data_IF_009618071464
#
_entry.id   IF_009618071464
#
_cell.length_a   1.000
_cell.length_b   1.000
_cell.length_c   1.000
_cell.angle_alpha   90.00
_cell.angle_beta   90.00
_cell.angle_gamma   90.00
#
_symmetry.space_group_name_H-M   'P 1'
#
loop_
_entity.id
_entity.type
_entity.pdbx_description
1 polymer ?
#
# COMPACT_ATOMS: atom_id res chain seq x y z
N UNK A 1 -23.86 23.17 -1.75
CA UNK A 1 -22.85 23.63 -0.04
C UNK A 1 -22.35 25.01 -0.76
N UNK A 2 -22.65 26.17 -0.47
CA UNK A 2 -22.02 27.35 -0.65
C UNK A 2 -20.25 27.53 -0.24
N UNK A 3 -19.46 27.83 -0.82
CA UNK A 3 -17.59 27.82 -0.85
C UNK A 3 -17.69 29.09 -0.12
N UNK A 4 -16.88 28.79 1.41
CA UNK A 4 -16.03 29.77 1.54
C UNK A 4 -14.75 30.14 1.37
N UNK A 5 -14.35 31.36 0.84
CA UNK A 5 -13.34 32.15 0.43
C UNK A 5 -12.47 32.66 1.17
N UNK A 6 -11.25 32.29 1.52
CA UNK A 6 -10.13 33.50 2.74
C UNK A 6 -9.00 33.62 1.71
N UNK A 7 -8.68 34.97 1.29
CA UNK A 7 -7.32 35.38 -0.03
C UNK A 7 -6.10 35.83 1.41
N UNK A 8 -5.32 35.42 0.91
CA UNK A 8 -4.03 36.51 1.02
C UNK A 8 -2.93 35.97 2.14
N UNK A 9 -3.23 37.05 3.23
CA UNK A 9 -2.08 36.38 4.48
C UNK A 9 -3.18 35.44 5.12
N UNK A 10 -4.44 36.07 5.52
CA UNK A 10 -4.95 35.46 6.42
C UNK A 10 -5.53 34.06 6.37
N UNK A 11 -5.63 33.58 4.80
CA UNK A 11 -5.55 32.38 4.42
C UNK A 11 -4.38 31.26 4.81
N UNK A 12 -2.93 32.02 4.55
CA UNK A 12 -2.11 31.39 4.78
C UNK A 12 -1.60 30.97 6.35
N UNK A 13 -2.21 32.30 6.78
CA UNK A 13 -1.84 32.03 8.03
C UNK A 13 -2.83 30.79 8.77
N UNK A 14 -3.63 30.33 8.64
CA UNK A 14 -4.92 29.65 8.86
C UNK A 14 -4.41 27.86 8.64
N UNK A 15 -3.78 27.95 6.99
CA UNK A 15 -2.90 26.99 7.07
C UNK A 15 -1.95 26.60 7.45
N UNK A 16 -1.35 27.28 7.88
CA UNK A 16 -0.14 27.45 8.78
C UNK A 16 -0.23 26.83 10.33
N UNK A 17 -1.53 27.57 10.70
CA UNK A 17 -1.99 26.89 12.15
C UNK A 17 -1.86 25.52 12.02
N UNK A 18 -2.99 24.82 10.86
CA UNK A 18 -3.24 23.76 10.82
C UNK A 18 -2.02 22.72 10.51
N UNK A 19 -0.93 22.96 10.11
CA UNK A 19 0.11 22.23 9.90
C UNK A 19 1.00 22.06 10.98
N UNK A 20 0.98 23.34 11.75
CA UNK A 20 1.86 23.58 13.36
C UNK A 20 1.10 23.27 14.42
N UNK A 21 -0.15 22.55 13.99
CA UNK A 21 -1.07 21.68 15.50
C UNK A 21 -1.07 20.46 15.41
N UNK A 22 -1.25 19.93 13.56
CA UNK A 22 -1.31 18.47 13.61
C UNK A 22 0.47 17.69 13.86
N UNK A 23 1.56 18.96 12.82
CA UNK A 23 3.14 18.84 13.15
C UNK A 23 3.69 18.41 14.63
N UNK A 24 3.44 19.33 15.09
CA UNK A 24 4.30 19.80 16.86
C UNK A 24 3.21 18.23 17.81
N UNK A 25 1.91 17.93 17.57
CA UNK A 25 1.26 16.62 18.02
C UNK A 25 2.30 15.34 17.61
N UNK A 26 2.16 15.19 16.63
CA UNK A 26 3.41 14.17 16.03
C UNK A 26 4.33 13.99 16.59
N UNK A 27 5.26 15.27 16.31
CA UNK A 27 6.63 15.68 16.83
C UNK A 27 7.01 15.27 18.02
N UNK A 28 6.33 14.76 19.51
CA UNK A 28 6.42 14.41 20.32
C UNK A 28 6.88 13.21 20.51
N UNK A 29 6.61 12.24 19.49
CA UNK A 29 6.71 11.23 19.61
C UNK A 29 8.11 10.76 18.69
N UNK A 30 8.80 11.80 18.63
CA UNK A 30 10.25 11.39 17.71
C UNK A 30 11.13 11.16 18.84
N UNK A 31 12.24 10.11 18.30
CA UNK A 31 13.27 9.76 18.75
C UNK A 31 13.70 9.00 20.21
N UNK A 32 14.54 8.72 20.92
CA UNK A 32 14.58 8.07 22.17
C UNK A 32 14.19 8.47 22.85
N UNK A 33 13.54 9.69 23.12
CA UNK A 33 12.72 10.54 24.23
C UNK A 33 11.46 11.00 23.62
N UNK A 34 10.89 9.64 22.56
CA UNK A 34 9.42 9.97 22.06
C UNK A 34 8.31 9.55 22.53
N UNK A 35 7.43 10.35 23.32
CA UNK A 35 6.26 10.32 24.23
C UNK A 35 5.03 9.64 23.47
N UNK A 36 4.40 9.11 24.02
CA UNK A 36 2.93 8.15 23.37
C UNK A 36 2.36 9.75 23.69
N UNK A 37 1.22 9.34 22.44
CA UNK A 37 0.10 10.56 22.53
C UNK A 37 -1.21 10.09 22.61
N UNK A 38 -2.18 10.37 23.67
CA UNK A 38 -3.74 9.66 24.03
C UNK A 38 -4.38 10.44 23.07
N UNK A 39 -5.73 9.78 22.19
CA UNK A 39 -6.42 10.05 21.24
C UNK A 39 -7.97 9.88 22.00
N UNK A 40 -8.52 10.85 21.86
CA UNK A 40 -10.13 11.12 22.18
C UNK A 40 -10.73 10.36 21.01
N UNK A 41 -11.92 8.62 21.37
CA UNK A 41 -12.83 8.84 20.24
C UNK A 41 -14.09 9.19 20.45
N UNK A 42 -14.82 9.54 19.61
CA UNK A 42 -16.36 9.78 19.83
C UNK A 42 -17.09 8.23 20.31
N UNK A 43 -16.40 6.97 20.00
CA UNK A 43 -16.36 5.83 20.81
C UNK A 43 -15.57 4.98 20.76
N UNK A 44 -15.70 4.30 22.27
CA UNK A 44 -14.44 3.20 22.55
C UNK A 44 -13.43 4.17 23.59
N UNK A 45 -12.65 3.15 23.82
CA UNK A 45 -11.58 3.83 24.95
C UNK A 45 -10.59 4.74 23.77
N UNK A 46 -10.09 5.75 24.35
CA UNK A 46 -8.99 5.96 24.07
C UNK A 46 -8.15 5.42 23.41
N UNK A 47 -7.70 6.45 21.92
CA UNK A 47 -6.10 5.00 21.67
C UNK A 47 -4.74 6.37 21.75
N UNK A 48 -3.85 5.15 22.77
CA UNK A 48 -2.86 5.45 22.86
C UNK A 48 -1.90 5.01 21.88
N UNK A 49 -1.30 5.93 21.27
CA UNK A 49 -0.11 5.66 20.62
C UNK A 49 1.00 6.22 20.12
N UNK A 50 2.56 6.33 19.76
CA UNK A 50 3.66 6.87 19.42
C UNK A 50 3.63 7.06 17.71
N UNK A 51 3.08 6.04 17.12
CA UNK A 51 3.31 6.20 15.72
C UNK A 51 2.74 7.31 14.79
N UNK A 52 3.34 7.86 14.46
CA UNK A 52 3.09 9.30 14.34
C UNK A 52 2.26 9.06 12.57
N UNK A 53 1.81 8.29 11.59
CA UNK A 53 0.84 8.25 10.95
C UNK A 53 -0.56 8.50 11.37
N UNK A 54 -0.32 7.16 12.40
CA UNK A 54 -1.97 6.81 13.30
C UNK A 54 -2.41 8.25 13.81
N UNK A 55 -1.69 9.27 14.49
CA UNK A 55 -1.76 10.32 15.16
C UNK A 55 -2.35 11.18 13.91
N UNK A 56 -1.43 11.25 13.05
CA UNK A 56 -2.09 12.05 11.68
C UNK A 56 -3.38 11.91 10.61
N UNK A 57 -3.45 10.76 11.01
CA UNK A 57 -4.96 10.35 10.22
C UNK A 57 -6.00 10.99 11.46
N UNK A 58 -5.76 10.66 12.94
CA UNK A 58 -7.04 10.80 13.76
C UNK A 58 -7.07 12.50 13.69
N UNK A 59 -6.55 13.40 13.84
CA UNK A 59 -6.51 14.96 14.17
C UNK A 59 -7.41 14.78 12.96
N UNK A 60 -8.51 15.99 13.56
CA UNK A 60 -9.36 16.91 13.04
C UNK A 60 -9.61 17.94 13.92
N UNK A 61 -9.46 19.31 12.87
CA UNK A 61 -9.27 20.79 13.46
C UNK A 61 -10.87 21.11 13.25
N UNK A 62 -11.21 22.05 14.40
CA UNK A 62 -12.76 22.59 14.34
C UNK A 62 -13.20 23.87 13.02
N UNK A 63 -12.04 24.30 13.12
CA UNK A 63 -11.78 25.57 11.65
C UNK A 63 -11.46 25.04 10.69
N UNK A 64 -12.32 24.83 9.59
CA UNK A 64 -12.28 24.53 7.94
C UNK A 64 -10.89 24.47 7.31
N UNK A 65 -10.39 25.92 7.90
CA UNK A 65 -9.06 26.49 6.99
C UNK A 65 -7.91 25.24 7.74
N UNK A 66 -7.97 26.00 8.83
CA UNK A 66 -6.95 25.33 9.56
C UNK A 66 -7.16 24.01 9.36
N UNK A 67 -8.14 22.96 9.51
CA UNK A 67 -7.98 21.61 8.60
C UNK A 67 -7.72 21.72 7.62
N UNK A 68 -7.63 21.89 6.92
CA UNK A 68 -7.12 22.09 5.34
C UNK A 68 -5.54 22.10 5.63
N UNK A 69 -4.84 22.89 6.44
CA UNK A 69 -3.57 23.02 6.65
C UNK A 69 -3.43 21.37 7.30
N UNK A 70 -4.13 20.98 8.37
CA UNK A 70 -3.77 19.55 8.67
C UNK A 70 -3.75 18.61 8.13
N UNK A 71 -4.87 18.40 6.91
CA UNK A 71 -4.98 17.53 5.43
C UNK A 71 -3.86 17.68 4.54
N UNK A 72 -3.05 18.87 4.41
CA UNK A 72 -2.16 18.38 3.72
C UNK A 72 -0.86 18.18 4.06
N UNK A 73 -0.41 18.26 6.00
CA UNK A 73 0.18 17.82 6.30
C UNK A 73 0.02 16.43 6.54
N UNK A 74 -0.83 15.67 6.95
CA UNK A 74 -1.28 14.48 7.02
C UNK A 74 -0.90 13.60 5.74
N UNK A 75 -1.33 13.80 4.51
CA UNK A 75 -1.11 13.59 3.32
C UNK A 75 0.46 13.63 3.69
N UNK A 76 1.37 14.10 3.61
CA UNK A 76 2.87 13.59 3.72
C UNK A 76 3.46 12.34 4.82
N UNK A 77 2.53 12.24 6.22
CA UNK A 77 2.73 11.14 6.75
C UNK A 77 2.21 10.24 6.20
N UNK A 78 1.24 9.84 5.64
CA UNK A 78 0.29 8.83 4.90
C UNK A 78 1.36 8.57 3.74
N UNK A 79 1.53 9.31 2.72
CA UNK A 79 2.61 8.55 1.67
C UNK A 79 3.57 8.33 1.98
N UNK A 80 4.47 8.48 3.12
CA UNK A 80 5.84 7.87 3.47
C UNK A 80 5.10 6.75 4.36
N UNK A 81 4.21 6.32 4.94
CA UNK A 81 4.00 5.44 5.73
C UNK A 81 3.89 4.49 4.21
N UNK A 82 2.77 4.44 3.44
CA UNK A 82 2.76 4.19 2.45
C UNK A 82 4.11 3.28 1.50
N UNK A 83 4.75 4.26 1.18
CA UNK A 83 6.50 3.86 0.79
C UNK A 83 6.88 3.11 1.21
N UNK A 84 7.33 3.45 2.62
CA UNK A 84 8.26 3.12 3.23
C UNK A 84 7.91 2.66 4.78
N UNK A 85 6.56 2.54 5.14
CA UNK A 85 6.45 1.73 6.41
C UNK A 85 7.52 2.72 7.98
N UNK A 86 8.10 3.80 7.55
CA UNK A 86 9.15 4.19 8.44
C UNK A 86 9.24 5.81 8.35
N UNK A 87 9.74 6.67 9.20
CA UNK A 87 9.97 7.91 8.89
C UNK A 87 9.00 8.95 9.01
N UNK A 88 7.60 8.71 9.09
CA UNK A 88 6.39 9.09 9.13
C UNK A 88 6.62 10.54 9.83
N UNK A 89 7.15 10.29 11.02
CA UNK A 89 7.73 11.34 12.16
C UNK A 89 8.27 12.35 11.71
N UNK A 90 9.73 12.07 11.19
CA UNK A 90 10.61 12.58 10.63
C UNK A 90 10.08 13.26 9.37
N UNK A 91 9.01 12.72 8.35
CA UNK A 91 8.23 13.34 6.86
C UNK A 91 8.28 14.57 7.28
N UNK A 92 7.07 14.60 9.03
CA UNK A 92 6.03 15.63 8.87
C UNK A 92 6.53 16.72 9.62
N UNK A 93 7.85 16.43 10.11
CA UNK A 93 8.58 18.08 10.60
C UNK A 93 9.52 18.38 9.65
N UNK A 94 9.85 17.73 8.79
CA UNK A 94 10.67 18.26 7.78
C UNK A 94 9.82 19.36 6.89
N UNK A 95 8.42 18.74 6.72
CA UNK A 95 7.49 19.57 5.90
C UNK A 95 6.86 20.60 6.42
N UNK A 96 6.73 20.36 8.06
CA UNK A 96 6.46 21.91 8.85
C UNK A 96 7.68 22.60 8.70
N UNK A 97 8.51 22.29 8.96
CA UNK A 97 10.03 23.56 8.74
C UNK A 97 10.20 24.26 7.50
N UNK A 98 9.63 23.53 6.46
CA UNK A 98 9.89 23.57 5.04
C UNK A 98 8.38 24.88 4.20
N UNK A 99 7.36 24.65 5.36
CA UNK A 99 6.36 25.20 4.76
C UNK A 99 6.55 26.57 6.13
N UNK A 100 7.12 26.65 7.13
CA UNK A 100 7.20 28.14 7.81
C UNK A 100 7.81 28.64 7.28
N UNK A 101 9.36 28.08 6.64
CA UNK A 101 10.27 29.08 5.97
C UNK A 101 10.13 29.74 5.11
N UNK A 102 9.21 28.17 4.02
CA UNK A 102 8.69 28.85 2.92
C UNK A 102 7.97 29.73 2.96
N UNK A 103 7.04 30.21 3.88
CA UNK A 103 6.31 31.07 3.91
C UNK A 103 6.66 32.54 4.55
N UNK A 104 7.32 32.76 5.13
CA UNK A 104 8.17 33.51 5.88
C UNK A 104 8.82 34.08 4.28
N UNK A 105 9.83 33.48 3.88
CA UNK A 105 10.22 33.99 2.59
C UNK A 105 8.99 34.08 0.96
N UNK A 106 7.88 33.47 1.62
CA UNK A 106 6.78 34.37 0.37
C UNK A 106 6.78 35.85 0.95
N UNK A 107 6.63 36.05 2.31
CA UNK A 107 5.85 36.96 2.65
C UNK A 107 6.94 38.63 2.32
N UNK A 108 8.21 37.92 2.27
CA UNK A 108 9.51 38.78 2.19
C UNK A 108 9.41 39.38 0.69
N UNK A 109 8.47 38.91 -0.33
CA UNK A 109 8.53 39.13 -1.57
C UNK A 109 9.29 37.95 -2.71
N UNK A 110 9.74 36.84 -2.22
CA UNK A 110 10.78 35.99 -3.17
C UNK A 110 9.83 35.21 -3.87
N UNK A 111 10.07 34.95 -5.06
CA UNK A 111 9.02 34.46 -6.32
C UNK A 111 8.99 32.48 -5.81
N UNK A 112 7.75 32.50 -5.52
CA UNK A 112 7.46 30.69 -5.41
C UNK A 112 8.02 29.93 -6.09
N UNK A 113 7.88 30.28 -7.87
CA UNK A 113 8.27 29.39 -8.80
C UNK A 113 9.69 29.36 -8.84
N UNK A 114 10.33 30.25 -8.39
CA UNK A 114 12.20 30.42 -8.63
C UNK A 114 12.14 28.98 -7.38
N UNK A 115 11.61 29.68 -6.27
CA UNK A 115 11.90 29.44 -4.88
C UNK A 115 11.63 27.45 -5.17
N UNK A 116 10.63 27.11 -5.70
CA UNK A 116 10.21 25.65 -5.97
C UNK A 116 11.04 24.77 -6.91
N UNK A 117 12.02 25.28 -7.91
CA UNK A 117 12.98 25.56 -8.45
C UNK A 117 14.20 24.87 -7.22
N UNK A 118 14.50 25.94 -6.57
CA UNK A 118 15.82 25.72 -5.40
C UNK A 118 15.22 24.63 -4.76
N UNK A 119 14.29 24.29 -4.12
CA UNK A 119 13.68 23.49 -3.07
C UNK A 119 13.82 21.59 -3.82
N UNK A 120 13.33 21.79 -5.23
CA UNK A 120 13.55 20.56 -5.81
C UNK A 120 14.80 20.08 -5.98
N UNK A 121 16.10 20.76 -6.60
CA UNK A 121 17.15 20.53 -6.52
C UNK A 121 18.07 20.35 -5.58
N UNK A 122 17.79 21.06 -4.29
CA UNK A 122 18.17 21.09 -2.55
C UNK A 122 17.55 19.43 -2.58
N UNK A 123 16.47 19.19 -2.51
CA UNK A 123 15.65 17.60 -2.22
C UNK A 123 16.58 16.68 -2.79
N UNK A 124 16.85 16.62 -4.69
CA UNK A 124 17.67 15.69 -5.17
C UNK A 124 19.23 15.90 -4.46
N UNK A 125 19.52 16.62 -4.24
CA UNK A 125 21.11 16.53 -3.37
C UNK A 125 20.93 15.97 -2.14
N UNK A 126 19.79 16.15 -1.34
CA UNK A 126 20.04 15.43 0.05
C UNK A 126 19.54 14.00 -0.41
N UNK A 127 18.74 13.87 -1.39
CA UNK A 127 18.43 12.24 -1.51
C UNK A 127 19.28 11.16 -2.23
N UNK A 128 20.22 12.14 -3.17
CA UNK A 128 21.81 11.45 -2.96
C UNK A 128 22.80 11.28 -1.94
N UNK A 129 22.88 12.19 -1.36
CA UNK A 129 23.53 11.99 0.24
C UNK A 129 23.19 11.21 0.73
N UNK A 130 22.03 10.96 1.06
CA UNK A 130 21.00 9.78 1.68
C UNK A 130 21.55 8.27 1.34
N UNK A 131 21.53 8.19 -0.08
CA UNK A 131 21.58 7.05 -1.18
C UNK A 131 22.83 6.81 -1.15
N UNK A 132 24.08 7.59 -0.86
CA UNK A 132 25.18 7.31 -0.60
C UNK A 132 26.10 7.01 0.94
N UNK A 133 25.10 7.13 1.61
CA UNK A 133 25.60 6.78 3.12
C UNK A 133 24.12 5.26 3.62
N UNK A 134 23.49 5.57 3.10
CA UNK A 134 22.82 3.93 2.79
C UNK A 134 23.73 2.72 2.99
N UNK A 135 23.18 1.75 4.07
CA UNK A 135 23.89 0.21 3.93
C UNK A 135 22.75 -1.06 3.54
N UNK A 136 23.68 -1.45 2.70
CA UNK A 136 22.54 -2.94 2.16
C UNK A 136 22.06 -3.64 2.65
N UNK A 137 21.06 -3.95 3.20
CA UNK A 137 20.67 -5.23 4.11
C UNK A 137 20.84 -6.71 3.61
N UNK A 138 21.50 -7.18 4.55
CA UNK A 138 22.12 -8.58 3.78
C UNK A 138 21.47 -9.60 4.59
N UNK A 139 20.86 -10.66 4.44
CA UNK A 139 20.36 -12.13 5.16
C UNK A 139 19.56 -11.95 6.06
N UNK A 140 18.63 -12.82 6.73
CA UNK A 140 17.68 -13.19 7.64
C UNK A 140 17.83 -12.55 8.83
N UNK A 141 18.82 -12.57 9.43
CA UNK A 141 19.69 -11.61 10.66
C UNK A 141 19.15 -10.23 10.56
N UNK A 142 19.74 -9.40 9.18
CA UNK A 142 19.76 -8.01 9.39
C UNK A 142 17.74 -7.51 8.95
N UNK A 143 17.48 -8.56 8.26
CA UNK A 143 16.07 -8.67 7.87
C UNK A 143 14.91 -8.81 9.14
N UNK A 144 15.55 -9.44 10.08
CA UNK A 144 14.96 -9.24 11.74
C UNK A 144 15.11 -8.30 12.19
N UNK A 145 16.45 -7.74 12.47
CA UNK A 145 16.53 -6.62 13.57
C UNK A 145 15.99 -5.35 12.74
N UNK A 146 15.67 -5.28 11.66
CA UNK A 146 14.84 -4.10 10.62
C UNK A 146 13.76 -4.40 11.28
N UNK A 147 12.50 -5.47 11.42
CA UNK A 147 11.53 -5.96 11.35
C UNK A 147 11.34 -5.68 13.20
N UNK A 148 12.30 -6.04 14.06
CA UNK A 148 12.16 -5.70 15.51
C UNK A 148 12.24 -4.31 15.85
N UNK A 149 12.90 -3.70 15.22
CA UNK A 149 13.08 -2.04 15.26
C UNK A 149 11.74 -1.22 14.47
N UNK A 150 11.29 -2.09 13.91
CA UNK A 150 10.03 -0.73 13.31
C UNK A 150 8.96 -2.04 14.61
N UNK A 151 8.79 -2.95 14.33
CA UNK A 151 7.60 -3.23 15.08
C UNK A 151 8.17 -3.33 16.47
N UNK A 152 9.07 -3.00 17.61
CA UNK A 152 9.16 -2.78 18.53
C UNK A 152 9.02 -4.27 19.09
N UNK A 153 9.47 -5.50 18.57
CA UNK A 153 8.74 -6.41 18.74
C UNK A 153 10.34 -7.36 18.43
N UNK A 154 11.16 -8.21 18.95
CA UNK A 154 11.89 -8.99 18.24
C UNK A 154 11.27 -10.38 17.82
N UNK A 155 9.96 -10.60 17.84
CA UNK A 155 9.71 -11.67 17.88
C UNK A 155 8.59 -11.23 16.64
N UNK A 156 7.99 -10.42 16.19
CA UNK A 156 7.81 -9.90 15.36
C UNK A 156 8.85 -10.00 13.90
N UNK A 157 10.04 -9.35 14.57
CA UNK A 157 11.15 -8.89 13.42
C UNK A 157 11.43 -10.45 13.05
N UNK A 158 11.45 -11.82 13.68
CA UNK A 158 11.83 -12.72 12.99
C UNK A 158 10.85 -13.33 12.74
N UNK A 159 9.60 -13.65 13.00
CA UNK A 159 8.52 -13.85 11.79
C UNK A 159 8.18 -13.07 10.42
N UNK A 160 9.10 -11.85 10.31
CA UNK A 160 8.70 -10.86 9.41
C UNK A 160 10.37 -11.62 8.15
N UNK A 161 11.28 -11.91 8.90
CA UNK A 161 12.31 -12.60 8.25
C UNK A 161 12.43 -14.38 8.26
N UNK A 162 11.70 -14.76 8.90
CA UNK A 162 10.88 -16.22 8.54
C UNK A 162 10.37 -16.35 7.42
N UNK A 163 9.19 -15.10 7.15
CA UNK A 163 8.16 -15.34 6.19
C UNK A 163 8.59 -14.65 4.98
N UNK A 164 9.86 -14.13 4.91
CA UNK A 164 10.47 -13.05 3.76
C UNK A 164 11.48 -14.44 3.19
N UNK A 165 11.71 -15.54 3.92
CA UNK A 165 13.18 -16.30 3.75
C UNK A 165 12.18 -17.21 2.73
N UNK A 166 10.80 -18.12 2.92
CA UNK A 166 9.92 -18.97 2.82
C UNK A 166 9.32 -18.44 1.29
N UNK A 167 9.38 -17.45 1.19
CA UNK A 167 8.56 -16.35 -0.33
C UNK A 167 9.60 -16.45 -1.22
N UNK A 168 10.06 -16.34 -2.09
CA UNK A 168 11.04 -16.22 -2.88
C UNK A 168 10.97 -14.49 -2.93
N UNK A 169 12.27 -13.88 -3.24
CA UNK A 169 12.31 -12.63 -3.25
C UNK A 169 11.15 -11.75 -3.71
N UNK A 170 10.39 -12.25 -4.87
CA UNK A 170 9.05 -11.69 -5.52
C UNK A 170 8.24 -12.49 -4.75
N UNK A 171 7.47 -12.99 -3.85
CA UNK A 171 6.73 -13.55 -2.51
C UNK A 171 5.95 -12.39 -2.61
N UNK A 172 4.81 -13.02 -1.87
CA UNK A 172 3.87 -11.89 -1.52
C UNK A 172 3.61 -12.37 0.04
N UNK A 173 3.77 -11.13 0.90
CA UNK A 173 3.67 -11.74 2.25
C UNK A 173 1.96 -10.51 3.15
N UNK A 174 0.95 -11.30 3.21
CA UNK A 174 0.30 -10.52 4.35
C UNK A 174 0.17 -10.63 5.47
N UNK A 175 -0.49 -9.73 6.47
CA UNK A 175 -1.48 -9.88 7.42
C UNK A 175 -2.98 -9.95 7.72
N UNK A 176 -2.89 -10.63 8.45
CA UNK A 176 -4.31 -10.94 8.95
C UNK A 176 -4.47 -11.47 10.20
N UNK A 177 -5.77 -11.13 11.15
CA UNK A 177 -6.19 -11.40 12.18
C UNK A 177 -6.25 -12.96 12.50
N UNK A 178 -5.30 -13.32 13.62
CA UNK A 178 -5.71 -14.66 13.96
C UNK A 178 -6.93 -14.83 14.94
N UNK A 179 -7.12 -16.04 14.37
CA UNK A 179 -8.47 -16.55 15.59
C UNK A 179 -8.18 -16.82 17.28
N UNK A 180 -6.75 -17.10 17.14
CA UNK A 180 -6.06 -17.29 18.26
C UNK A 180 -5.70 -15.96 18.91
N UNK A 181 -4.84 -16.08 20.21
CA UNK A 181 -3.97 -15.11 20.90
C UNK A 181 -2.54 -14.96 20.35
N UNK A 182 -2.30 -16.39 19.74
CA UNK A 182 -0.99 -16.31 19.33
C UNK A 182 -0.57 -15.85 17.83
N UNK A 183 0.06 -15.14 17.46
CA UNK A 183 1.38 -14.49 16.40
C UNK A 183 1.96 -15.44 15.69
N UNK A 184 1.57 -15.49 14.31
CA UNK A 184 2.94 -17.05 13.69
C UNK A 184 2.26 -16.47 12.04
N UNK A 185 3.64 -17.43 11.67
CA UNK A 185 3.97 -17.03 10.13
C UNK A 185 3.27 -18.43 9.54
N UNK A 186 2.15 -18.98 8.30
CA UNK A 186 2.21 -19.70 7.37
C UNK A 186 2.20 -19.54 6.36
N UNK A 187 2.61 -20.30 5.09
CA UNK A 187 2.87 -20.03 3.87
C UNK A 187 1.53 -20.99 3.46
N UNK A 188 0.60 -20.18 2.24
CA UNK A 188 -0.55 -20.94 1.89
C UNK A 188 -0.44 -20.92 0.06
N UNK A 189 -1.28 -21.95 -0.60
CA UNK A 189 -1.07 -21.24 -2.11
C UNK A 189 -2.17 -19.85 -2.59
N UNK A 190 -1.04 -19.73 -3.33
CA UNK A 190 -1.39 -18.14 -3.66
C UNK A 190 -0.60 -17.46 -4.51
N UNK A 191 -1.18 -16.02 -5.11
CA UNK A 191 -0.12 -15.48 -5.60
C UNK A 191 -0.73 -13.61 -5.95
N UNK A 192 -0.14 -13.24 -6.50
CA UNK A 192 -0.14 -11.82 -6.91
C UNK A 192 -0.35 -11.64 -8.28
N UNK A 193 -1.36 -10.74 -8.80
CA UNK A 193 -0.84 -9.93 -10.29
C UNK A 193 -1.13 -8.62 -10.02
N UNK A 194 -0.45 -7.48 -11.19
CA UNK A 194 -0.22 -6.13 -11.03
C UNK A 194 -1.87 -5.78 -11.92
N UNK A 195 -2.48 -5.66 -11.22
CA UNK A 195 -4.13 -5.51 -11.56
C UNK A 195 -4.98 -5.30 -10.47
N UNK A 196 -5.42 -4.01 -9.95
CA UNK A 196 -6.27 -3.51 -8.87
C UNK A 196 -7.80 -3.64 -9.31
N UNK A 197 -8.31 -2.75 -8.66
CA UNK A 197 -10.02 -3.00 -8.93
C UNK A 197 -10.06 -1.92 -9.79
N UNK A 198 -11.68 -1.88 -10.60
CA UNK A 198 -11.87 -1.27 -12.47
C UNK A 198 -12.13 0.17 -11.64
N UNK A 199 -12.44 0.17 -10.06
CA UNK A 199 -13.43 1.71 -9.55
C UNK A 199 -13.03 1.85 -8.40
N UNK A 200 -12.34 2.77 -7.64
CA UNK A 200 -12.69 3.08 -6.08
C UNK A 200 -13.87 3.01 -5.20
N UNK A 201 -14.61 2.65 -5.85
CA UNK A 201 -16.01 2.04 -5.17
C UNK A 201 -16.50 0.70 -4.96
N UNK A 202 -15.25 0.14 -5.24
CA UNK A 202 -15.35 -1.40 -4.79
C UNK A 202 -14.64 -1.33 -3.76
N UNK A 203 -13.93 -0.67 -2.95
CA UNK A 203 -13.07 -0.71 -1.72
C UNK A 203 -13.98 -1.26 -0.66
N UNK A 204 -13.63 -1.92 0.20
CA UNK A 204 -14.62 -2.32 1.55
C UNK A 204 -13.46 -2.07 2.98
N UNK A 205 -12.34 -0.97 2.59
CA UNK A 205 -11.73 -0.47 3.59
C UNK A 205 -11.57 0.87 2.93
N UNK A 206 -12.14 1.91 3.39
CA UNK A 206 -12.12 3.35 2.90
C UNK A 206 -10.70 4.11 3.31
N UNK A 207 -10.33 3.33 4.52
CA UNK A 207 -8.86 4.26 4.92
C UNK A 207 -7.94 3.78 4.37
N UNK A 208 -7.42 2.32 3.81
CA UNK A 208 -6.60 1.77 3.42
C UNK A 208 -6.64 1.70 1.73
N UNK A 209 -7.88 2.17 1.22
CA UNK A 209 -8.69 2.07 -0.29
C UNK A 209 -8.33 0.71 -0.63
N UNK A 210 -8.56 -0.44 0.31
CA UNK A 210 -8.26 -1.78 -0.29
C UNK A 210 -9.84 -2.51 0.09
N UNK A 211 -10.03 -3.43 -0.91
CA UNK A 211 -11.17 -4.14 -1.33
C UNK A 211 -10.64 -5.74 -0.47
N UNK A 212 -11.35 -6.12 0.84
CA UNK A 212 -10.74 -7.22 1.24
C UNK A 212 -12.60 -8.39 1.47
N UNK A 213 -11.77 -9.34 0.93
CA UNK A 213 -13.04 -10.47 0.38
C UNK A 213 -12.64 -11.58 1.16
N UNK A 214 -12.99 -12.11 1.75
CA UNK A 214 -13.04 -13.74 2.49
C UNK A 214 -14.12 -14.45 2.01
N UNK A 215 -13.71 -15.65 2.05
CA UNK A 215 -14.31 -16.98 1.10
C UNK A 215 -15.36 -16.54 -0.02
N UNK A 216 -14.00 -15.33 -0.87
CA UNK A 216 -14.61 -14.93 -2.29
C UNK A 216 -15.31 -16.01 -3.24
N UNK A 217 -16.67 -16.43 -4.08
CA UNK A 217 -16.22 -16.78 -5.52
C UNK A 217 -15.61 -16.04 -6.22
N UNK A 218 -14.86 -16.74 -6.88
CA UNK A 218 -14.09 -15.72 -8.70
C UNK A 218 -15.08 -16.46 -9.87
N UNK A 219 -15.27 -16.04 -10.58
CA UNK A 219 -15.50 -15.48 -11.94
C UNK A 219 -14.02 -14.87 -12.70
N UNK A 220 -13.89 -15.87 -13.42
CA UNK A 220 -12.32 -15.65 -14.41
C UNK A 220 -13.02 -16.07 -16.01
N UNK A 221 -12.49 -15.09 -16.55
CA UNK A 221 -13.26 -14.75 -17.99
C UNK A 221 -11.56 -13.65 -18.61
N UNK A 222 -11.94 -13.77 -19.97
CA UNK A 222 -11.12 -13.13 -21.06
C UNK A 222 -11.92 -12.46 -21.93
N UNK A 223 -13.50 -12.82 -21.63
CA UNK A 223 -14.35 -11.52 -22.39
C UNK A 223 -14.40 -10.31 -21.41
N UNK A 224 -14.89 -9.24 -22.51
CA UNK A 224 -15.49 -7.84 -21.65
C UNK A 224 -16.51 -7.62 -21.52
N UNK A 225 -17.01 -7.52 -20.26
CA UNK A 225 -18.34 -7.57 -19.71
C UNK A 225 -19.27 -6.13 -19.95
N UNK A 226 -20.14 -5.48 -20.75
CA UNK A 226 -20.48 -4.24 -20.89
C UNK A 226 -22.11 -4.38 -20.67
N UNK A 227 -22.53 -5.29 -20.49
CA UNK A 227 -24.42 -5.87 -20.46
C UNK A 227 -24.35 -6.70 -19.51
N UNK A 228 -25.57 -6.41 -18.59
CA UNK A 228 -25.71 -6.85 -17.21
C UNK A 228 -26.38 -8.75 -17.15
N UNK A 229 -26.99 -8.18 -18.45
CA UNK A 229 -27.92 -9.52 -18.72
C UNK A 229 -26.86 -10.98 -18.67
N UNK A 230 -25.66 -10.66 -19.53
CA UNK A 230 -24.53 -11.57 -19.69
C UNK A 230 -24.08 -12.46 -18.38
N UNK A 231 -24.14 -11.77 -17.16
CA UNK A 231 -23.77 -12.27 -16.19
C UNK A 231 -24.97 -12.42 -14.97
N UNK A 232 -26.05 -11.91 -14.97
CA UNK A 232 -27.35 -11.88 -14.34
C UNK A 232 -27.68 -13.23 -13.62
N UNK A 233 -26.82 -14.15 -14.77
CA UNK A 233 -27.64 -15.63 -13.75
C UNK A 233 -26.50 -16.21 -12.98
N UNK A 234 -25.28 -15.53 -12.78
CA UNK A 234 -24.05 -15.85 -12.37
C UNK A 234 -24.52 -14.95 -11.15
N UNK A 235 -24.64 -13.40 -11.42
CA UNK A 235 -24.91 -12.52 -9.37
C UNK A 235 -26.22 -13.11 -8.92
N UNK A 236 -27.55 -13.78 -9.67
CA UNK A 236 -27.98 -14.33 -9.33
C UNK A 236 -27.61 -15.56 -8.17
N UNK A 237 -27.20 -16.34 -9.04
CA UNK A 237 -26.74 -17.53 -8.22
C UNK A 237 -25.80 -17.43 -7.07
N UNK A 238 -24.84 -17.00 -7.11
CA UNK A 238 -24.09 -16.31 -5.85
C UNK A 238 -25.00 -15.32 -4.62
N UNK A 239 -25.55 -14.61 -5.55
CA UNK A 239 -26.80 -13.65 -4.36
C UNK A 239 -27.44 -15.06 -3.42
N UNK A 240 -28.18 -15.66 -4.41
CA UNK A 240 -28.45 -16.81 -3.86
C UNK A 240 -27.77 -17.72 -2.61
N UNK A 241 -27.03 -18.31 -2.89
CA UNK A 241 -25.93 -18.77 -1.84
C UNK A 241 -25.38 -17.82 -1.00
N UNK A 242 -25.56 -16.73 -0.85
CA UNK A 242 -25.24 -15.79 0.34
C UNK A 242 -24.02 -15.21 0.38
N UNK A 243 -23.13 -15.07 -0.98
CA UNK A 243 -21.63 -15.83 -1.16
C UNK A 243 -21.26 -14.57 -1.49
N UNK A 244 -19.95 -13.65 -2.15
CA UNK A 244 -18.89 -12.50 -2.55
C UNK A 244 -18.90 -13.19 -3.33
N UNK A 245 -18.58 -12.04 -4.43
CA UNK A 245 -17.94 -12.24 -5.98
C UNK A 245 -16.48 -11.44 -6.09
N UNK A 246 -15.79 -12.34 -6.94
CA UNK A 246 -14.59 -11.27 -7.79
C UNK A 246 -14.89 -11.29 -8.59
N UNK A 247 -14.71 -11.10 -9.59
CA UNK A 247 -14.94 -10.96 -11.01
C UNK A 247 -13.72 -10.19 -11.61
N UNK A 248 -12.79 -11.37 -12.56
CA UNK A 248 -12.13 -11.21 -13.23
C UNK A 248 -11.77 -11.46 -14.47
N UNK A 249 -12.07 -9.96 -15.33
CA UNK A 249 -12.75 -10.23 -16.64
C UNK A 249 -11.47 -9.18 -17.50
N UNK A 250 -11.35 -9.16 -18.93
CA UNK A 250 -10.98 -8.60 -19.32
C UNK A 250 -10.85 -7.07 -19.19
N UNK A 251 -12.00 -6.31 -19.77
CA UNK A 251 -12.64 -5.29 -19.16
C UNK A 251 -14.53 -5.18 -18.36
N UNK A 252 -14.38 -4.48 -17.60
CA UNK A 252 -15.88 -4.65 -16.98
C UNK A 252 -16.30 -2.48 -16.94
N UNK A 253 -17.19 -2.49 -18.18
CA UNK A 253 -17.49 -1.01 -18.40
C UNK A 253 -19.11 -0.98 -18.32
N UNK A 254 -19.64 0.27 -18.55
CA UNK A 254 -21.14 0.57 -19.69
C UNK A 254 -21.99 0.32 -17.89
N UNK A 255 -23.31 -0.57 -18.32
CA UNK A 255 -24.31 -0.26 -17.60
C UNK A 255 -24.06 -1.71 -16.27
N UNK A 256 -23.12 -2.74 -16.48
CA UNK A 256 -22.50 -3.99 -16.32
C UNK A 256 -22.18 -3.76 -15.12
N UNK A 257 -20.99 -2.73 -15.37
CA UNK A 257 -19.78 -1.78 -14.01
C UNK A 257 -21.41 -0.83 -12.98
N UNK A 258 -22.06 -0.34 -13.54
CA UNK A 258 -22.76 0.97 -12.88
C UNK A 258 -24.02 0.37 -11.95
N UNK A 259 -24.44 -1.01 -12.23
CA UNK A 259 -25.36 -1.70 -11.70
C UNK A 259 -24.71 -2.73 -10.73
N UNK A 260 -23.45 -2.84 -10.68
CA UNK A 260 -22.63 -3.62 -9.61
C UNK A 260 -22.31 -2.81 -8.58
N UNK A 261 -21.71 -1.70 -8.71
CA UNK A 261 -21.98 -0.15 -8.06
C UNK A 261 -23.25 -0.09 -7.40
N UNK A 262 -24.14 0.02 -8.10
CA UNK A 262 -25.23 0.22 -6.87
C UNK A 262 -25.74 -0.63 -6.23
N UNK A 263 -25.52 -1.96 -6.44
CA UNK A 263 -25.59 -2.99 -6.05
C UNK A 263 -25.51 -2.85 -4.21
N UNK A 264 -23.52 -2.91 -5.23
CA UNK A 264 -23.14 -2.73 -3.73
C UNK A 264 -23.18 -1.70 -2.76
N UNK A 265 -23.34 -0.65 -3.14
CA UNK A 265 -23.97 0.95 -2.34
C UNK A 265 -24.89 0.80 -1.88
N UNK A 266 -25.77 -0.04 -2.33
CA UNK A 266 -26.95 -0.49 -1.43
C UNK A 266 -26.52 -1.44 -0.73
N UNK A 267 -25.59 -2.31 -0.22
CA UNK A 267 -25.33 -3.17 0.53
C UNK A 267 -26.29 -4.58 0.62
N UNK A 268 -27.20 -4.61 -1.12
CA UNK A 268 -27.65 -6.30 -1.46
C UNK A 268 -26.90 -6.95 -1.80
N UNK A 269 -25.13 -6.99 -2.38
CA UNK A 269 -24.14 -7.59 -3.18
C UNK A 269 -23.12 -7.02 -3.01
N UNK A 270 -22.02 -7.72 -2.43
CA UNK A 270 -20.58 -7.53 -2.22
C UNK A 270 -20.12 -7.97 -3.95
N UNK A 271 -19.72 -7.36 -4.63
CA UNK A 271 -18.92 -7.40 -5.65
C UNK A 271 -17.66 -6.87 -6.04
N UNK A 272 -16.58 -6.94 -6.57
CA UNK A 272 -14.91 -6.68 -6.49
C UNK A 272 -14.82 -7.51 -7.82
N UNK A 273 -14.54 -5.65 -9.20
CA UNK A 273 -14.32 -6.15 -10.13
C UNK A 273 -13.16 -5.70 -10.05
N UNK A 274 -12.30 -6.77 -11.27
CA UNK A 274 -10.59 -6.68 -11.78
C UNK A 274 -10.26 -6.95 -12.93
N UNK A 275 -9.41 -5.76 -13.73
CA UNK A 275 -8.99 -6.41 -14.81
C UNK A 275 -8.39 -7.67 -14.88
N UNK A 276 -8.20 -8.04 -15.77
CA UNK A 276 -7.38 -9.41 -16.28
C UNK A 276 -5.59 -9.00 -16.13
N UNK A 277 -4.80 -9.86 -15.86
CA UNK A 277 -3.20 -9.33 -15.96
C UNK A 277 -2.97 -9.65 -17.15
N UNK A 278 -2.05 -8.63 -17.66
CA UNK A 278 -1.54 -9.29 -18.70
C UNK A 278 -2.11 -8.76 -20.33
N UNK A 279 -1.69 -9.37 -21.53
CA UNK A 279 -2.35 -8.71 -22.58
C UNK A 279 -1.93 -9.92 -23.73
N UNK A 280 -3.29 -9.75 -24.68
CA UNK A 280 -3.21 -11.31 -25.38
C UNK A 280 -2.73 -12.43 -24.72
N UNK A 281 -2.04 -13.52 -25.67
CA UNK A 281 -2.00 -14.70 -25.57
C UNK A 281 -1.05 -15.00 -23.68
N UNK A 282 -0.62 -14.05 -23.52
CA UNK A 282 -0.03 -13.94 -22.00
C UNK A 282 -1.55 -13.79 -20.72
N UNK A 283 -2.18 -12.84 -21.12
CA UNK A 283 -3.42 -12.73 -20.28
C UNK A 283 -4.11 -14.33 -20.39
N UNK A 284 -4.40 -15.04 -21.41
CA UNK A 284 -4.88 -16.34 -21.18
C UNK A 284 -4.32 -17.42 -20.15
N UNK A 285 -2.97 -17.28 -20.12
CA UNK A 285 -1.78 -18.00 -19.36
C UNK A 285 -2.29 -17.73 -18.35
N UNK A 286 -2.27 -16.51 -17.83
CA UNK A 286 -2.33 -16.05 -16.83
C UNK A 286 -4.02 -16.29 -16.01
N UNK A 287 -4.92 -15.96 -17.13
CA UNK A 287 -6.10 -16.45 -16.55
C UNK A 287 -6.22 -18.23 -16.29
N UNK A 288 -5.51 -18.57 -16.84
CA UNK A 288 -5.38 -20.53 -16.69
C UNK A 288 -4.44 -21.01 -15.55
N UNK A 289 -3.53 -19.76 -15.14
CA UNK A 289 -2.82 -20.21 -14.02
C UNK A 289 -3.95 -19.76 -12.77
N UNK A 290 -4.48 -18.52 -12.51
CA UNK A 290 -5.85 -18.35 -11.38
C UNK A 290 -6.60 -19.34 -11.68
N UNK A 291 -7.32 -19.51 -12.20
CA UNK A 291 -8.52 -20.71 -12.77
C UNK A 291 -8.22 -22.30 -11.97
N UNK A 292 -6.71 -22.11 -12.40
CA UNK A 292 -6.06 -23.41 -11.34
C UNK A 292 -5.66 -23.35 -10.17
N UNK A 293 -5.00 -22.38 -10.16
CA UNK A 293 -5.11 -21.93 -8.15
C UNK A 293 -5.95 -21.71 -7.43
N UNK A 294 -7.49 -21.47 -8.05
CA UNK A 294 -8.63 -21.11 -7.54
C UNK A 294 -9.68 -22.51 -7.72
N UNK A 295 -9.09 -23.42 -8.57
CA UNK A 295 -9.76 -24.46 -8.75
C UNK A 295 -11.13 -23.91 -9.49
N UNK A 296 -11.03 -23.36 -10.42
CA UNK A 296 -12.27 -22.54 -11.12
C UNK A 296 -12.05 -23.11 -12.51
N UNK A 297 -13.18 -22.60 -13.35
CA UNK A 297 -13.11 -22.72 -14.98
C UNK A 297 -12.96 -21.49 -15.48
N UNK A 298 -11.39 -21.41 -16.04
CA UNK A 298 -11.61 -20.19 -17.37
C UNK A 298 -12.59 -20.50 -17.92
N UNK A 299 -13.73 -19.12 -18.26
CA UNK A 299 -14.39 -18.81 -19.33
C UNK A 299 -14.03 -17.91 -20.66
N UNK A 300 -13.54 -19.01 -21.24
CA UNK A 300 -12.74 -18.29 -22.80
C UNK A 300 -13.79 -18.57 -23.96
N UNK A 301 -13.79 -17.01 -24.72
CA UNK A 301 -14.52 -17.39 -26.04
C UNK A 301 -14.00 -18.45 -26.84
N UNK A 302 -12.04 -19.05 -26.90
CA UNK A 302 -11.95 -19.54 -27.84
C UNK A 302 -12.47 -21.21 -27.37
N UNK A 303 -12.52 -21.29 -26.29
CA UNK A 303 -13.41 -22.59 -25.85
C UNK A 303 -14.94 -23.02 -25.94
N UNK A 304 -15.83 -21.51 -26.84
CA UNK A 304 -17.22 -21.63 -27.45
C UNK A 304 -17.56 -21.86 -25.71
N UNK A 305 -17.16 -21.09 -24.39
CA UNK A 305 -17.73 -21.12 -23.61
C UNK A 305 -18.63 -19.29 -23.28
N UNK A 306 -19.62 -19.65 -22.74
CA UNK A 306 -20.42 -18.27 -22.85
C UNK A 306 -20.68 -17.90 -21.46
N UNK A 307 -20.53 -16.59 -21.03
CA UNK A 307 -20.52 -16.02 -19.34
C UNK A 307 -22.53 -16.58 -19.03
N UNK A 308 -23.36 -17.04 -19.39
CA UNK A 308 -24.92 -16.68 -19.47
C UNK A 308 -24.61 -18.76 -18.81
N UNK A 309 -24.27 -19.08 -19.35
CA UNK A 309 -24.33 -20.72 -19.12
C UNK A 309 -23.30 -20.87 -18.16
N UNK A 310 -22.45 -20.08 -17.08
CA UNK A 310 -21.58 -20.30 -16.39
C UNK A 310 -22.47 -20.80 -15.21
N UNK A 311 -21.94 -21.70 -14.66
CA UNK A 311 -22.62 -22.43 -13.35
C UNK A 311 -21.81 -21.78 -11.74
N UNK A 312 -22.42 -21.92 -10.82
CA UNK A 312 -21.51 -21.44 -9.57
C UNK A 312 -20.68 -22.33 -9.32
N UNK A 313 -20.37 -23.81 -10.08
CA UNK A 313 -19.60 -24.82 -9.72
C UNK A 313 -18.05 -24.24 -10.52
N UNK A 314 -18.62 -23.55 -11.14
CA UNK A 314 -17.71 -23.55 -12.31
C UNK A 314 -16.48 -21.86 -11.94
N UNK A 315 -16.72 -21.09 -10.53
CA UNK A 315 -16.48 -20.26 -10.21
C UNK A 315 -15.15 -20.66 -8.98
N UNK A 316 -13.97 -19.96 -9.76
CA UNK A 316 -13.10 -20.88 -8.45
C UNK A 316 -13.41 -20.21 -6.83
N UNK A 317 -12.20 -20.54 -6.01
CA UNK A 317 -12.81 -20.39 -4.87
C UNK A 317 -11.39 -19.95 -4.12
N UNK A 318 -11.08 -18.97 -2.98
CA UNK A 318 -10.30 -18.32 -2.16
C UNK A 318 -10.69 -18.02 -1.11
N UNK A 319 -10.01 -18.14 0.30
CA UNK A 319 -10.17 -17.83 1.23
C UNK A 319 -10.12 -16.33 2.11
N UNK A 320 -9.18 -15.28 1.23
CA UNK A 320 -8.98 -14.32 1.45
C UNK A 320 -8.73 -13.96 -0.50
N UNK A 321 -9.37 -12.82 -0.61
CA UNK A 321 -8.83 -11.68 -2.19
C UNK A 321 -8.67 -10.38 -1.60
N UNK A 322 -7.32 -9.71 -1.58
CA UNK A 322 -6.97 -8.56 -1.55
C UNK A 322 -6.87 -7.86 -2.44
N UNK A 323 -7.74 -6.80 -2.82
CA UNK A 323 -7.82 -5.98 -3.71
C UNK A 323 -7.59 -4.48 -3.25
N UNK A 324 -6.07 -3.96 -3.99
CA UNK A 324 -5.38 -2.78 -3.55
C UNK A 324 -5.96 -1.93 -5.39
N UNK A 325 -5.82 -0.60 -5.54
CA UNK A 325 -5.44 -0.28 -6.80
C UNK A 325 -4.59 -0.49 -7.88
N UNK A 326 -3.53 -1.16 -7.45
CA UNK A 326 -2.78 -1.33 -8.17
C UNK A 326 -2.10 -3.16 -8.69
N UNK A 327 -3.06 -3.76 -7.13
CA UNK A 327 -2.79 -5.28 -7.36
C UNK A 327 -3.97 -5.86 -7.00
N UNK A 328 -3.62 -6.88 -6.98
CA UNK A 328 -4.53 -7.96 -6.61
C UNK A 328 -3.76 -9.08 -5.96
N UNK A 329 -4.09 -9.90 -4.43
CA UNK A 329 -3.27 -11.08 -4.07
C UNK A 329 -4.22 -11.89 -4.03
N UNK A 330 -4.67 -12.99 -3.97
CA UNK A 330 -5.44 -14.21 -3.74
C UNK A 330 -4.45 -14.84 -2.96
N UNK A 331 -5.45 -15.15 -1.75
CA UNK A 331 -5.01 -16.10 -0.50
C UNK A 331 -5.53 -17.14 -0.33
N UNK A 332 -4.79 -18.51 -0.17
CA UNK A 332 -5.48 -19.64 0.23
C UNK A 332 -6.29 -20.36 -0.94
N UNK A 333 -6.07 -20.33 -2.51
CA UNK A 333 -6.83 -20.53 -3.59
C UNK A 333 -6.92 -22.33 -3.24
N UNK A 334 -8.53 -22.64 -3.36
CA UNK A 334 -9.52 -24.22 -3.44
C UNK A 334 -8.72 -25.00 -4.35
N UNK A 335 -7.34 -24.40 -5.36
CA UNK A 335 -7.19 -25.59 -6.56
C UNK A 335 -6.65 -26.83 -6.11
N UNK A 336 -6.21 -27.77 -6.70
CA UNK A 336 -5.95 -29.27 -6.76
C UNK A 336 -4.28 -28.99 -6.33
N UNK A 337 -3.68 -29.27 -5.48
CA UNK A 337 -2.42 -29.34 -5.12
C UNK A 337 -1.68 -29.65 -6.37
N UNK A 338 -2.05 -30.80 -7.18
CA UNK A 338 -1.44 -31.86 -8.34
C UNK A 338 -1.45 -31.24 -9.34
N UNK A 339 -2.25 -30.79 -9.45
CA UNK A 339 -2.52 -29.56 -11.15
C UNK A 339 -1.82 -28.44 -10.71
N UNK A 340 -1.84 -27.75 -9.55
CA UNK A 340 -0.77 -26.78 -9.80
C UNK A 340 0.51 -27.20 -9.26
N UNK A 341 0.91 -28.18 -9.06
CA UNK A 341 2.61 -29.04 -9.48
C UNK A 341 2.22 -28.96 -10.93
N UNK A 342 1.87 -29.72 -11.84
CA UNK A 342 1.63 -29.97 -13.06
C UNK A 342 1.58 -28.98 -13.95
N UNK A 343 0.96 -28.07 -13.40
CA UNK A 343 1.02 -26.54 -14.47
C UNK A 343 2.75 -25.56 -13.82
N UNK A 344 3.38 -25.66 -12.87
CA UNK A 344 4.64 -25.09 -12.41
C UNK A 344 5.36 -25.94 -12.90
N UNK A 345 5.16 -27.45 -13.58
CA UNK A 345 6.44 -28.23 -14.28
C UNK A 345 6.43 -28.27 -15.60
N UNK A 346 5.01 -27.77 -16.35
CA UNK A 346 4.54 -27.25 -17.15
C UNK A 346 5.52 -26.05 -17.83
N UNK A 347 5.21 -25.26 -16.94
CA UNK A 347 5.82 -23.85 -17.28
C UNK A 347 7.67 -24.24 -16.97
N UNK A 348 7.91 -24.55 -16.55
CA UNK A 348 9.25 -24.95 -16.28
C UNK A 348 10.01 -25.50 -18.00
N UNK A 349 9.29 -26.93 -18.12
CA UNK A 349 9.61 -27.21 -19.71
C UNK A 349 9.50 -26.26 -20.53
N UNK A 350 8.66 -25.23 -20.25
CA UNK A 350 8.06 -24.25 -21.65
C UNK A 350 9.55 -23.33 -21.81
N UNK A 351 10.14 -23.06 -20.55
CA UNK A 351 11.00 -22.14 -20.23
C UNK A 351 12.65 -22.58 -20.51
N UNK A 352 12.47 -23.96 -20.30
CA UNK A 352 14.11 -24.48 -20.63
C UNK A 352 14.10 -24.88 -22.25
N UNK A 353 13.01 -24.45 -23.14
CA UNK A 353 13.27 -24.64 -24.51
C UNK A 353 12.60 -23.51 -25.07
N UNK A 354 12.29 -22.20 -24.72
CA UNK A 354 12.09 -20.93 -25.37
C UNK A 354 13.51 -20.30 -25.22
N UNK A 355 13.80 -19.70 -26.76
CA UNK A 355 14.92 -19.06 -26.66
C UNK A 355 15.14 -17.85 -26.76
N UNK A 356 13.71 -17.35 -26.87
CA UNK A 356 13.56 -15.49 -26.32
C UNK A 356 14.01 -15.07 -24.96
N UNK A 357 14.86 -14.46 -24.50
CA UNK A 357 15.29 -13.89 -23.35
C UNK A 357 14.09 -12.81 -22.68
N UNK A 358 13.40 -12.00 -23.68
CA UNK A 358 12.17 -11.57 -23.00
C UNK A 358 10.93 -12.56 -22.94
N UNK A 359 11.50 -13.93 -23.37
CA UNK A 359 9.59 -14.62 -23.35
C UNK A 359 10.11 -15.38 -21.53
N UNK A 360 11.26 -16.05 -21.95
CA UNK A 360 12.11 -16.63 -20.59
C UNK A 360 11.95 -15.61 -19.09
N UNK A 361 12.18 -14.22 -19.22
CA UNK A 361 11.83 -13.56 -17.89
C UNK A 361 10.37 -13.51 -17.96
N UNK A 362 9.35 -13.78 -18.57
CA UNK A 362 8.16 -13.64 -18.56
C UNK A 362 6.99 -15.05 -17.92
N UNK A 363 8.25 -16.13 -18.46
CA UNK A 363 7.98 -17.53 -17.77
C UNK A 363 8.53 -17.24 -16.83
N UNK A 364 9.59 -17.08 -16.47
CA UNK A 364 10.29 -17.03 -14.52
C UNK A 364 9.65 -15.82 -13.77
N UNK A 365 8.59 -14.98 -14.38
CA UNK A 365 7.92 -14.48 -13.82
C UNK A 365 6.34 -15.26 -13.01
N UNK A 366 6.16 -15.61 -14.14
CA UNK A 366 4.45 -16.87 -14.01
C UNK A 366 4.89 -17.72 -12.89
N UNK A 367 6.15 -18.54 -13.19
CA UNK A 367 6.58 -19.56 -12.30
C UNK A 367 6.63 -18.87 -11.10
N UNK A 368 7.20 -18.05 -10.47
CA UNK A 368 7.90 -17.05 -9.16
C UNK A 368 6.53 -17.08 -8.65
N UNK A 369 5.26 -16.31 -9.63
CA UNK A 369 4.24 -16.19 -8.78
C UNK A 369 2.89 -17.07 -8.37
N UNK A 370 3.36 -18.29 -9.23
CA UNK A 370 2.69 -19.52 -9.13
C UNK A 370 3.17 -20.37 -8.14
N UNK A 371 4.30 -20.48 -8.20
CA UNK A 371 5.36 -21.48 -7.10
C UNK A 371 5.62 -21.00 -6.16
N UNK A 372 5.60 -19.57 -5.73
CA UNK A 372 5.53 -19.25 -4.15
C UNK A 372 4.91 -18.88 -3.48
N UNK A 373 3.67 -18.81 -3.80
CA UNK A 373 3.24 -19.01 -2.68
C UNK A 373 2.43 -17.61 -1.87
N UNK A 374 1.78 -17.45 -0.55
CA UNK A 374 1.57 -16.56 -0.02
C UNK A 374 1.86 -16.55 1.65
N UNK A 375 2.71 -16.15 1.93
CA UNK A 375 3.59 -15.94 3.44
C UNK A 375 2.36 -15.18 4.00
N UNK A 376 1.32 -15.74 5.11
CA UNK A 376 0.52 -14.87 5.88
C UNK A 376 0.86 -14.73 7.38
N UNK A 377 1.15 -13.59 7.74
CA UNK A 377 1.33 -13.36 9.26
C UNK A 377 -0.03 -13.16 10.21
N UNK A 378 -0.41 -13.96 10.30
CA UNK A 378 -1.35 -14.19 11.72
C UNK A 378 -1.29 -13.36 12.77
N UNK A 379 -2.22 -12.27 13.40
CA UNK A 379 -1.73 -11.41 14.19
C UNK A 379 -2.97 -12.34 15.05
N UNK A 380 -2.10 -12.16 16.59
CA UNK A 380 -3.16 -12.42 17.49
C UNK A 380 -3.02 -12.02 18.68
N UNK A 381 -3.90 -11.41 19.36
CA UNK A 381 -3.51 -10.81 20.77
C UNK A 381 -4.98 -11.38 21.56
N UNK A 382 -5.36 -10.72 23.33
CA UNK A 382 -6.36 -11.16 24.42
C UNK A 382 -7.30 -10.19 23.81
N UNK A 383 -7.46 -8.99 22.98
CA UNK A 383 -8.38 -7.82 23.00
C UNK A 383 -8.52 -7.65 21.16
N UNK A 384 -9.63 -7.13 20.96
CA UNK A 384 -9.63 -6.72 19.71
C UNK A 384 -8.93 -5.32 19.38
N UNK A 385 -9.18 -4.74 20.06
CA UNK A 385 -8.22 -3.07 20.38
C UNK A 385 -6.59 -3.37 19.99
N UNK A 386 -5.92 -4.12 21.11
CA UNK A 386 -4.59 -4.72 20.91
C UNK A 386 -4.41 -5.39 19.47
N UNK A 387 -5.39 -6.29 19.33
CA UNK A 387 -5.24 -7.33 17.66
C UNK A 387 -4.94 -6.30 16.45
N UNK A 388 -5.95 -4.87 16.30
CA UNK A 388 -5.53 -4.38 15.32
C UNK A 388 -4.43 -3.21 15.72
N UNK A 389 -4.19 -2.55 16.52
CA UNK A 389 -3.00 -2.18 16.80
C UNK A 389 -1.90 -3.11 16.88
N UNK A 390 -1.83 -4.32 17.11
CA UNK A 390 -0.84 -5.18 16.51
C UNK A 390 -0.86 -5.35 15.25
N UNK A 391 -1.49 -5.28 14.73
CA UNK A 391 -1.37 -5.52 12.65
C UNK A 391 -1.10 -4.63 11.84
N UNK A 392 -1.71 -3.48 12.55
CA UNK A 392 -0.92 -2.03 11.79
C UNK A 392 0.79 -1.83 12.53
N UNK A 393 0.71 -2.26 13.21
CA UNK A 393 2.21 -2.35 13.48
C UNK A 393 3.46 -3.83 12.82
N UNK A 394 2.64 -4.29 12.85
CA UNK A 394 3.29 -5.34 11.98
C UNK A 394 3.04 -5.25 10.18
N UNK A 395 2.17 -4.33 9.83
CA UNK A 395 1.92 -4.13 8.49
C UNK A 395 3.12 -2.70 8.27
N UNK A 396 3.19 -2.03 9.43
CA UNK A 396 4.54 -0.91 9.19
C UNK A 396 5.64 -1.21 9.20
N UNK A 397 5.86 -2.62 10.20
CA UNK A 397 7.18 -3.42 10.24
C UNK A 397 7.43 -4.18 8.67
N UNK A 398 6.46 -4.77 8.04
CA UNK A 398 6.61 -5.33 6.87
C UNK A 398 7.05 -4.53 5.54
N UNK A 399 6.21 -3.38 5.81
CA UNK A 399 6.98 -1.96 4.71
C UNK A 399 8.13 -1.72 4.94
N UNK A 400 8.77 -1.02 6.06
CA UNK A 400 9.52 -0.86 6.55
C UNK A 400 10.74 -1.75 6.30
N UNK A 401 10.37 -3.36 6.24
CA UNK A 401 11.62 -4.13 6.26
C UNK A 401 12.05 -4.09 4.85
N UNK A 402 10.74 -4.38 3.82
CA UNK A 402 11.06 -4.18 2.70
C UNK A 402 11.46 -3.27 1.81
N UNK A 403 11.00 -2.35 2.61
CA UNK A 403 12.03 -1.15 1.39
C UNK A 403 13.77 -0.86 2.17
N UNK A 404 13.94 -1.17 3.27
CA UNK A 404 15.42 -1.86 3.56
C UNK A 404 15.98 -3.05 2.79
N UNK A 405 15.23 -3.99 2.55
CA UNK A 405 16.10 -4.61 1.51
C UNK A 405 16.29 -4.31 -0.16
N UNK A 406 14.99 -3.33 -0.61
CA UNK A 406 15.36 -2.97 -1.76
C UNK A 406 16.26 -1.55 -1.67
N UNK A 407 16.15 -0.48 -0.83
CA UNK A 407 17.56 0.44 -0.68
C UNK A 407 18.23 0.88 0.42
N UNK A 408 18.17 -0.42 0.68
CA UNK A 408 18.84 -0.15 2.31
C UNK A 408 18.67 0.58 3.55
N UNK A 409 19.51 0.26 4.14
CA UNK A 409 19.32 1.51 5.67
C UNK A 409 20.27 2.70 6.43
N UNK A 410 19.45 3.31 6.88
CA UNK A 410 20.12 4.54 7.52
C UNK A 410 20.45 4.22 8.58
N UNK A 411 20.93 5.69 9.43
CA UNK A 411 21.09 5.89 11.06
C UNK A 411 19.47 6.72 11.33
N UNK A 412 18.83 6.59 12.11
CA UNK A 412 17.62 6.62 12.48
C UNK A 412 17.21 8.10 13.31
N UNK A 413 16.32 8.74 13.44
CA UNK A 413 15.96 9.49 14.64
C UNK A 413 16.21 11.03 14.23
N UNK A 414 16.34 11.13 12.30
CA UNK A 414 16.51 12.61 11.82
C UNK A 414 18.05 12.45 11.19
N UNK A 415 18.78 11.51 12.03
CA UNK A 415 20.56 11.67 11.41
C UNK A 415 20.66 11.69 10.15
N UNK A 416 20.13 10.80 9.73
CA UNK A 416 20.37 11.01 7.64
C UNK A 416 20.04 12.01 7.04
N UNK A 417 19.03 12.93 7.40
CA UNK A 417 19.01 13.80 7.30
C UNK A 417 20.02 15.02 7.80
N UNK A 418 20.50 15.11 9.10
CA UNK A 418 21.60 15.90 9.64
C UNK A 418 22.92 15.68 8.90
N UNK A 419 22.79 14.60 8.35
CA UNK A 419 24.17 14.00 7.66
C UNK A 419 24.19 14.49 6.32
N UNK A 420 23.14 14.45 5.36
CA UNK A 420 23.08 15.08 4.13
C UNK A 420 23.27 16.88 4.12
N UNK A 421 23.08 17.43 5.13
CA UNK A 421 23.49 18.48 5.22
C UNK A 421 24.43 19.29 4.55
N UNK A 422 25.49 18.89 4.60
CA UNK A 422 26.97 19.47 4.08
C UNK A 422 26.19 19.66 2.10
N UNK A 423 26.04 18.27 1.67
CA UNK A 423 25.57 18.06 0.40
C UNK A 423 24.80 19.14 -0.12
N UNK A 424 23.79 19.30 0.95
CA UNK A 424 22.47 20.47 0.41
C UNK A 424 23.40 21.83 0.42
N UNK A 425 24.65 22.22 1.39
CA UNK A 425 24.86 23.80 1.74
C UNK A 425 25.87 24.05 0.48
N UNK A 426 27.09 22.84 0.16
CA UNK A 426 27.67 22.60 -1.29
C UNK A 426 26.74 23.34 -2.73
N UNK A 427 25.11 22.96 -2.52
CA UNK A 427 24.59 23.62 -3.65
C UNK A 427 24.44 24.52 -3.63
N UNK A 428 23.60 25.12 -1.90
CA UNK A 428 23.42 26.19 -2.21
C UNK A 428 24.37 27.55 -2.27
N UNK A 429 25.49 27.32 -2.00
CA UNK A 429 26.60 27.62 -2.35
C UNK A 429 26.55 28.08 -3.92
N UNK A 430 26.33 27.52 -4.80
CA UNK A 430 26.31 27.65 -6.24
C UNK A 430 25.22 28.62 -6.82
N UNK A 431 23.96 28.37 -5.75
CA UNK A 431 22.66 29.42 -6.59
C UNK A 431 23.13 30.35 -6.29
N UNK A 432 21.67 31.25 -6.62
CA UNK A 432 21.84 32.62 -6.02
C UNK A 432 19.93 32.79 -6.36
N UNK A 433 20.06 33.75 -5.77
CA UNK A 433 18.50 35.15 -5.93
C UNK A 433 17.60 34.21 -5.09
N UNK A 434 16.24 33.86 -5.99
CA UNK A 434 15.37 33.43 -4.83
C UNK A 434 15.45 31.44 -4.91
N UNK A 435 16.34 31.17 -5.84
CA UNK A 435 16.39 30.20 -6.01
C UNK A 435 17.34 29.14 -4.77
N UNK A 436 18.60 29.92 -4.64
CA UNK A 436 18.88 30.14 -3.64
C UNK A 436 18.29 29.98 -2.08
N UNK A 437 17.24 30.70 -1.72
CA UNK A 437 16.16 30.71 -1.33
C UNK A 437 15.54 29.67 -1.56
N UNK A 438 15.01 29.44 -1.95
CA UNK A 438 14.29 27.89 -1.85
C UNK A 438 15.12 26.76 -1.35
N UNK A 439 16.63 26.47 -2.07
CA UNK A 439 17.38 25.67 -2.00
C UNK A 439 17.77 25.59 -0.05
N UNK A 440 17.96 26.69 0.52
CA UNK A 440 18.11 26.62 1.83
C UNK A 440 16.86 26.87 2.74
N UNK A 441 15.73 26.70 2.29
CA UNK A 441 14.94 26.71 2.89
C UNK A 441 15.04 25.01 3.45
N UNK A 442 15.48 24.04 2.23
CA UNK A 442 15.39 22.76 2.85
C UNK A 442 16.69 22.10 3.79
N UNK A 443 17.69 23.41 4.06
CA UNK A 443 18.40 22.96 4.74
C UNK A 443 17.93 23.13 6.23
N UNK A 444 16.83 24.24 6.47
CA UNK A 444 16.00 24.51 7.91
C UNK A 444 16.14 22.99 8.59
N UNK A 445 16.93 21.69 8.55
CA UNK A 445 16.82 20.58 9.45
C UNK A 445 17.20 21.18 10.95
N UNK A 446 17.61 22.59 11.26
CA UNK A 446 18.19 22.86 12.55
C UNK A 446 17.08 22.77 13.79
N UNK A 447 16.02 21.80 13.35
CA UNK A 447 14.26 21.39 13.98
C UNK A 447 14.83 20.39 14.31
N UNK A 448 15.24 19.53 13.75
CA UNK A 448 15.27 18.41 14.05
C UNK A 448 16.37 17.96 15.03
N UNK A 449 17.06 19.25 15.56
CA UNK A 449 18.12 18.81 16.67
C UNK A 449 17.75 19.55 18.07
N UNK A 450 16.33 19.30 18.34
CA UNK A 450 16.02 19.43 19.46
C UNK A 450 15.52 18.13 20.26
#
# INVERSE_FOLDING_TARGET
MAKQIIYGEEARKALQRGVDQLADTVKITLGPKGRNVVLGKKFGAPLITNDGVTIAKEIELEDPFENMGAQLIREVSTKTNDVAGDGTTSATVLAQAMIREGLKNLAAGANPMVMRRGIQKATEAAVDAIRTNSQPVSGSGDIARVGAISSSDEHIGKLIAEAMEKVSQNGVITVEESKTAETYSEVVEGMQFDRGYVTPYMVTDNDKMEAVIDDALILITDKKISNIQEILPVLEAVLNAGKKLVIIADDIEGEALATIILNKLRGTFTCVCVKAPGFGDRRKEMLKDIAILTGGTYISSELNMNLPDTQITDLGTARQIKVTKDNTVIVDGAGDANEIKARVAEIKNTLAITTSDYDKEKLQERLAKLSGGVAVIKVGAQTEVAMKEQKLRVEDALNATRAAVEEGIVAGGGTAFVNAIPAVEKLVAKLSGDEKTGAAITVSYTHLRA
#
